data_IF_543204738496
#
_entry.id   IF_543204738496
#
_cell.length_a   1.000
_cell.length_b   1.000
_cell.length_c   1.000
_cell.angle_alpha   90.00
_cell.angle_beta   90.00
_cell.angle_gamma   90.00
#
_symmetry.space_group_name_H-M   'P 1'
#
loop_
_entity.id
_entity.type
_entity.pdbx_description
1 polymer ?
#
# COMPACT_ATOMS: atom_id res chain seq x y z
N UNK A 1 26.27 -26.43 -15.93
CA UNK A 1 24.95 -27.22 -14.73
C UNK A 1 24.96 -26.11 -13.70
N UNK A 2 25.92 -25.16 -13.08
CA UNK A 2 26.22 -24.18 -11.90
C UNK A 2 25.70 -22.74 -12.31
N UNK A 3 24.95 -22.38 -13.41
CA UNK A 3 24.54 -21.18 -14.26
C UNK A 3 23.12 -21.19 -13.79
N UNK A 4 22.83 -22.51 -14.06
CA UNK A 4 20.77 -22.46 -14.05
C UNK A 4 20.21 -22.50 -12.73
N UNK A 5 21.48 -22.74 -11.63
CA UNK A 5 21.24 -23.12 -10.32
C UNK A 5 21.40 -21.31 -10.00
N UNK A 6 22.32 -20.73 -10.05
CA UNK A 6 22.10 -19.69 -9.64
C UNK A 6 21.10 -18.21 -10.10
N UNK A 7 20.73 -18.56 -11.21
CA UNK A 7 19.54 -18.04 -11.78
C UNK A 7 18.17 -18.46 -11.10
N UNK A 8 17.82 -20.00 -10.48
CA UNK A 8 16.85 -20.55 -10.06
C UNK A 8 16.90 -19.86 -8.54
N UNK A 9 17.76 -20.04 -7.87
CA UNK A 9 17.84 -19.13 -6.62
C UNK A 9 17.67 -18.15 -6.42
N UNK A 10 18.14 -16.99 -7.68
CA UNK A 10 18.18 -15.38 -7.66
C UNK A 10 16.83 -15.08 -7.94
N UNK A 11 15.57 -16.20 -8.75
CA UNK A 11 14.48 -16.07 -9.02
C UNK A 11 13.63 -16.18 -8.00
N UNK A 12 14.09 -17.33 -7.30
CA UNK A 12 13.20 -17.85 -5.72
C UNK A 12 13.61 -16.65 -4.50
N UNK A 13 14.31 -16.26 -4.50
CA UNK A 13 14.72 -15.31 -3.83
C UNK A 13 13.65 -13.62 -4.64
N UNK A 14 13.51 -13.46 -5.34
CA UNK A 14 13.11 -12.32 -5.84
C UNK A 14 10.99 -12.77 -5.93
N UNK A 15 11.25 -13.66 -5.66
CA UNK A 15 9.80 -13.83 -5.89
C UNK A 15 9.44 -13.90 -4.11
N UNK A 16 10.12 -14.68 -3.10
CA UNK A 16 9.72 -14.09 -1.56
C UNK A 16 9.50 -12.82 -1.20
N UNK A 17 10.74 -11.79 -1.57
CA UNK A 17 10.71 -10.75 -1.64
C UNK A 17 9.18 -9.92 -2.47
N UNK A 18 8.76 -10.33 -3.15
CA UNK A 18 8.11 -9.66 -3.83
C UNK A 18 6.56 -10.16 -3.24
N UNK A 19 6.29 -10.85 -2.30
CA UNK A 19 5.34 -11.74 -1.62
C UNK A 19 5.71 -10.91 -0.37
N UNK A 20 6.52 -10.34 0.17
CA UNK A 20 6.43 -9.78 1.64
C UNK A 20 6.21 -8.76 1.02
N UNK A 21 6.31 -7.89 0.12
CA UNK A 21 6.06 -6.24 -0.39
C UNK A 21 4.26 -6.12 -0.52
N UNK A 22 3.69 -7.21 -1.05
CA UNK A 22 2.65 -7.31 -0.70
C UNK A 22 1.26 -7.45 0.28
N UNK A 23 1.86 -8.40 0.96
CA UNK A 23 1.50 -8.39 2.34
C UNK A 23 1.69 -7.31 3.04
N UNK A 24 2.96 -6.64 3.06
CA UNK A 24 3.12 -5.62 3.69
C UNK A 24 1.89 -4.67 3.05
N UNK A 25 1.79 -3.77 2.31
CA UNK A 25 0.93 -3.10 1.22
C UNK A 25 -0.10 -3.21 1.53
N UNK A 26 -0.64 -4.72 1.16
CA UNK A 26 -2.15 -5.21 1.86
C UNK A 26 -2.77 -4.47 2.98
N UNK A 27 -1.64 -5.02 3.79
CA UNK A 27 -1.56 -4.36 5.29
C UNK A 27 -1.87 -3.17 5.20
N UNK A 28 -1.28 -2.10 4.75
CA UNK A 28 -1.39 -0.96 5.04
C UNK A 28 -2.26 -0.60 4.35
N UNK A 29 -3.12 -1.09 3.15
CA UNK A 29 -4.04 -0.19 2.67
C UNK A 29 -5.24 -0.68 3.16
N UNK A 30 -5.27 -1.94 4.33
CA UNK A 30 -6.11 -2.05 5.13
C UNK A 30 -6.22 -1.42 5.86
N UNK A 31 -5.43 -1.33 6.60
CA UNK A 31 -5.54 0.05 7.68
C UNK A 31 -6.07 1.27 7.81
N UNK A 32 -6.48 1.94 6.38
CA UNK A 32 -6.58 2.95 5.95
C UNK A 32 -7.83 2.51 5.89
N UNK A 33 -8.39 1.07 5.31
CA UNK A 33 -10.03 0.77 4.98
C UNK A 33 -10.24 0.98 5.75
N UNK A 34 -9.78 0.03 7.65
CA UNK A 34 -10.79 0.33 8.49
C UNK A 34 -10.81 1.20 9.27
N UNK A 35 -10.48 2.36 8.82
CA UNK A 35 -10.66 3.90 9.66
C UNK A 35 -12.13 4.86 8.24
N UNK A 36 -12.62 3.81 7.52
CA UNK A 36 -13.79 3.81 6.56
C UNK A 36 -15.26 3.94 8.07
N UNK A 37 -15.63 5.23 8.20
CA UNK A 37 -16.77 5.21 9.29
C UNK A 37 -18.23 5.49 8.32
N UNK A 38 -18.53 5.90 7.36
CA UNK A 38 -19.54 5.64 6.66
C UNK A 38 -19.75 5.19 5.60
N UNK A 39 -20.72 4.44 5.43
CA UNK A 39 -20.59 3.08 3.85
C UNK A 39 -19.79 2.26 4.55
N UNK A 40 -20.30 1.00 3.23
CA UNK A 40 -19.23 0.06 3.26
C UNK A 40 -18.94 -0.44 2.24
N UNK A 41 -17.09 -1.01 2.54
CA UNK A 41 -16.80 -1.85 1.51
C UNK A 41 -16.58 -3.27 1.78
N UNK A 42 -16.77 -3.80 0.93
CA UNK A 42 -16.41 -5.77 0.88
C UNK A 42 -15.38 -6.04 -0.02
N UNK A 43 -14.38 -6.40 0.25
CA UNK A 43 -12.88 -6.51 -0.08
C UNK A 43 -13.38 -7.97 -0.38
N UNK A 44 -13.38 -9.03 -1.74
CA UNK A 44 -13.08 -10.44 -1.97
C UNK A 44 -11.62 -10.63 -2.72
N UNK A 45 -11.10 -11.17 -2.10
CA UNK A 45 -10.00 -11.64 -2.25
C UNK A 45 -10.21 -13.54 -2.58
N UNK A 46 -9.49 -13.93 -3.43
CA UNK A 46 -9.64 -15.53 -3.61
C UNK A 46 -11.12 -15.93 -2.77
N UNK A 47 -10.69 -16.69 -1.69
CA UNK A 47 -12.24 -17.25 -0.86
C UNK A 47 -12.17 -16.48 0.69
N UNK A 48 -11.33 -15.26 0.78
CA UNK A 48 -11.93 -14.18 1.98
C UNK A 48 -12.84 -13.34 1.44
N UNK A 49 -13.68 -12.68 2.10
CA UNK A 49 -14.54 -11.88 2.32
C UNK A 49 -14.31 -10.78 3.91
N UNK A 50 -13.99 -9.75 3.26
CA UNK A 50 -13.43 -8.87 4.50
C UNK A 50 -14.07 -7.63 4.25
N UNK A 51 -14.73 -7.34 5.14
CA UNK A 51 -15.99 -5.75 5.18
C UNK A 51 -15.21 -4.34 6.35
N UNK A 52 -15.08 -3.60 5.64
CA UNK A 52 -14.75 -1.93 6.58
C UNK A 52 -15.74 -1.11 6.07
N UNK A 53 -15.78 -0.70 7.35
CA UNK A 53 -17.03 0.75 7.57
C UNK A 53 -18.45 -0.16 7.67
N UNK A 54 -19.46 0.53 7.89
CA UNK A 54 -20.77 0.08 7.72
C UNK A 54 -21.91 0.94 7.20
N UNK A 55 -22.90 0.77 6.51
CA UNK A 55 -23.63 1.50 6.13
C UNK A 55 -25.04 2.09 7.60
N UNK A 56 -24.86 3.51 7.47
CA UNK A 56 -25.64 3.89 7.97
C UNK A 56 -26.92 4.56 7.93
N UNK A 57 -28.40 4.46 8.13
CA UNK A 57 -29.36 5.21 7.73
C UNK A 57 -29.55 6.37 6.43
N UNK A 58 -28.07 7.34 7.64
CA UNK A 58 -28.22 8.56 6.91
C UNK A 58 -26.93 8.20 5.27
N UNK A 59 -26.37 7.51 4.92
CA UNK A 59 -25.68 7.15 3.95
C UNK A 59 -25.64 5.32 3.95
N UNK A 60 -26.99 4.33 3.35
CA UNK A 60 -26.80 3.39 2.94
C UNK A 60 -26.48 3.18 1.91
N UNK A 61 -24.44 3.20 1.67
CA UNK A 61 -23.99 2.73 0.20
C UNK A 61 -22.86 1.82 1.08
N UNK A 62 -23.00 0.86 -0.36
CA UNK A 62 -22.00 -0.45 -0.20
C UNK A 62 -21.28 -0.39 -1.83
N UNK A 63 -20.26 -0.55 -1.61
CA UNK A 63 -19.33 -1.33 -2.78
C UNK A 63 -18.82 -2.43 -2.56
N UNK A 64 -18.48 -3.28 -3.39
CA UNK A 64 -17.89 -4.98 -3.00
C UNK A 64 -16.35 -4.63 -4.47
N UNK A 65 -15.59 -4.82 -4.26
CA UNK A 65 -13.88 -4.92 -4.72
C UNK A 65 -13.70 -6.16 -5.27
N UNK A 66 -13.47 -7.03 -6.11
CA UNK A 66 -12.29 -7.77 -6.42
C UNK A 66 -11.67 -8.18 -6.66
N UNK A 67 -10.94 -8.94 -6.04
CA UNK A 67 -9.45 -8.18 -6.39
C UNK A 67 -8.62 -9.69 -6.99
N UNK A 68 -7.55 -9.61 -7.90
CA UNK A 68 -7.56 -10.28 -9.25
C UNK A 68 -5.98 -10.34 -9.09
N UNK A 69 -5.36 -9.75 -8.71
CA UNK A 69 -4.00 -9.71 -8.34
C UNK A 69 -3.20 -8.69 -6.80
N UNK A 70 -3.01 -9.58 -6.00
CA UNK A 70 -2.58 -9.01 -4.66
C UNK A 70 -1.15 -7.14 -5.45
N UNK A 71 -0.46 -7.51 -6.67
CA UNK A 71 0.24 -5.78 -6.88
C UNK A 71 -0.85 -5.01 -6.61
N UNK A 72 -2.03 -4.67 -6.89
CA UNK A 72 -2.61 -3.74 -7.01
C UNK A 72 -2.15 -2.69 -5.37
N UNK A 73 -2.27 -3.83 -4.36
CA UNK A 73 -1.64 -3.12 -2.91
C UNK A 73 -0.75 -2.53 -2.74
N UNK A 74 0.73 -3.04 -3.73
CA UNK A 74 1.79 -2.39 -3.45
C UNK A 74 1.45 -0.89 -4.76
N UNK A 75 0.86 -0.80 -5.53
CA UNK A 75 0.17 -0.20 -6.72
C UNK A 75 0.07 1.31 -5.74
N UNK A 76 -1.14 1.28 -5.14
CA UNK A 76 -2.01 1.61 -4.19
C UNK A 76 -0.93 2.19 -3.26
N UNK A 77 -0.32 1.62 -2.41
CA UNK A 77 0.44 2.10 -1.14
C UNK A 77 1.40 3.14 -1.60
N UNK A 78 2.06 2.79 -2.92
CA UNK A 78 3.28 3.20 -3.44
C UNK A 78 2.61 4.89 -4.29
N UNK A 79 1.66 4.74 -5.01
CA UNK A 79 1.12 5.95 -5.47
C UNK A 79 -0.26 5.86 -5.29
N UNK A 80 -0.77 5.77 -4.31
CA UNK A 80 -2.30 6.48 -4.19
C UNK A 80 -3.56 6.17 -4.90
N UNK A 81 -3.99 7.09 -4.81
CA UNK A 81 -5.52 7.18 -6.13
C UNK A 81 -4.46 6.63 -7.21
N UNK A 82 -3.56 7.40 -8.20
CA UNK A 82 -3.33 7.06 -9.26
C UNK A 82 -2.91 5.41 -9.06
N UNK A 83 -2.02 4.72 -8.28
CA UNK A 83 -1.77 3.26 -8.38
C UNK A 83 -3.33 2.48 -8.11
N UNK A 84 -4.04 3.30 -7.65
CA UNK A 84 -5.35 2.60 -8.25
C UNK A 84 -6.22 2.41 -9.10
N UNK A 85 -5.99 3.97 -9.83
CA UNK A 85 -6.46 3.74 -10.57
C UNK A 85 -6.08 2.92 -12.38
N UNK A 86 -4.19 3.41 -12.17
CA UNK A 86 -3.55 2.09 -12.81
C UNK A 86 -3.74 0.73 -12.61
N UNK A 87 -4.06 -0.04 -11.55
CA UNK A 87 -4.33 -1.06 -11.12
C UNK A 87 -5.25 -1.55 -11.59
N UNK A 88 -6.40 -0.66 -11.79
CA UNK A 88 -8.02 -1.00 -12.33
C UNK A 88 -8.03 -1.09 -13.89
N UNK A 89 -7.48 -0.26 -14.24
CA UNK A 89 -7.30 -0.07 -15.60
C UNK A 89 -6.10 -2.04 -16.07
N UNK A 90 -5.28 -2.22 -15.51
CA UNK A 90 -4.32 -3.34 -15.56
C UNK A 90 -5.76 -4.38 -15.20
N UNK A 91 -6.61 -4.49 -14.95
CA UNK A 91 -8.02 -5.55 -14.41
C UNK A 91 -7.65 -6.23 -13.27
N UNK A 92 -6.30 -5.68 -12.66
CA UNK A 92 -5.51 -6.59 -11.12
C UNK A 92 -6.84 -6.28 -9.82
N UNK A 93 -7.99 -5.44 -10.42
CA UNK A 93 -9.02 -5.59 -9.23
C UNK A 93 -10.19 -4.93 -10.31
N UNK A 94 -11.64 -5.76 -9.59
CA UNK A 94 -12.59 -5.02 -10.43
C UNK A 94 -13.90 -4.34 -9.15
N UNK A 95 -14.94 -4.33 -9.64
CA UNK A 95 -16.22 -3.65 -8.31
C UNK A 95 -17.24 -2.94 -9.01
N UNK A 96 -18.34 -3.82 -8.46
CA UNK A 96 -19.70 -4.02 -8.56
C UNK A 96 -20.33 -2.43 -9.22
N UNK A 97 -20.24 -1.58 -8.20
CA UNK A 97 -20.41 -0.14 -7.97
C UNK A 97 -19.33 1.08 -8.07
N UNK A 98 -18.64 1.32 -8.98
CA UNK A 98 -17.39 2.14 -8.72
C UNK A 98 -17.81 3.56 -7.91
N UNK A 99 -18.90 4.12 -8.48
CA UNK A 99 -19.60 5.38 -8.15
C UNK A 99 -19.80 5.24 -6.70
N UNK A 100 -20.52 3.88 -6.24
CA UNK A 100 -20.42 3.92 -4.70
C UNK A 100 -19.26 4.12 -3.81
N UNK A 101 -18.55 3.41 -4.49
CA UNK A 101 -16.77 3.31 -4.02
C UNK A 101 -16.46 4.42 -4.15
N UNK A 102 -16.45 5.69 -4.68
CA UNK A 102 -15.87 6.76 -5.16
C UNK A 102 -16.80 7.77 -3.92
N UNK A 103 -18.33 7.50 -3.57
CA UNK A 103 -18.85 7.91 -2.58
C UNK A 103 -18.50 8.43 -1.21
N UNK A 104 -18.23 6.23 -1.23
CA UNK A 104 -17.80 6.27 0.32
C UNK A 104 -16.28 6.93 0.70
N UNK A 105 -15.20 6.67 -0.50
CA UNK A 105 -14.22 7.64 -0.15
C UNK A 105 -14.20 9.01 -0.08
N UNK A 106 -15.01 10.04 -1.12
CA UNK A 106 -15.40 10.95 -0.75
C UNK A 106 -16.68 11.61 0.65
N UNK A 107 -16.93 10.35 1.33
CA UNK A 107 -17.65 10.66 2.73
C UNK A 107 -16.45 10.26 3.68
N UNK A 108 -15.47 9.92 3.47
CA UNK A 108 -14.45 9.39 4.31
C UNK A 108 -12.88 10.03 3.38
N UNK A 109 -13.34 11.22 3.31
CA UNK A 109 -12.07 12.51 2.97
C UNK A 109 -10.69 11.83 3.66
N UNK A 110 -10.84 11.88 4.94
CA UNK A 110 -9.70 11.60 5.64
C UNK A 110 -8.73 10.03 5.32
N UNK A 111 -9.56 9.52 4.83
CA UNK A 111 -9.19 7.80 4.58
C UNK A 111 -8.57 8.21 3.02
N UNK A 112 -9.33 8.84 1.87
CA UNK A 112 -8.94 9.43 0.77
C UNK A 112 -7.48 10.01 0.87
N UNK A 113 -7.42 11.01 1.80
CA UNK A 113 -6.07 11.94 1.42
C UNK A 113 -5.27 11.41 2.38
N UNK A 114 -5.74 10.33 2.92
CA UNK A 114 -4.01 9.47 3.64
C UNK A 114 -3.66 8.38 2.33
N UNK A 115 -4.83 7.63 1.62
CA UNK A 115 -4.38 6.88 0.57
C UNK A 115 -3.62 7.68 -0.47
N UNK A 116 -4.12 9.09 -0.17
CA UNK A 116 -3.64 10.10 -1.22
C UNK A 116 -1.63 10.12 -1.61
N UNK A 117 -1.45 10.49 -0.22
CA UNK A 117 -0.28 10.78 -0.04
C UNK A 117 0.66 9.16 -0.03
N UNK A 118 0.60 8.42 -0.08
CA UNK A 118 1.00 7.01 -0.53
C UNK A 118 1.90 6.57 0.42
N UNK A 119 2.61 6.21 0.28
CA UNK A 119 4.11 5.50 1.08
C UNK A 119 5.44 6.76 0.94
N UNK A 120 5.19 7.19 -0.03
CA UNK A 120 6.19 8.72 -0.46
C UNK A 120 6.28 9.47 0.44
N UNK A 121 5.05 9.54 1.40
CA UNK A 121 5.46 9.91 2.57
C UNK A 121 6.51 9.16 3.75
N UNK A 122 5.68 8.32 4.02
CA UNK A 122 6.72 7.11 4.60
C UNK A 122 8.43 6.87 4.40
N UNK A 123 8.22 6.87 3.03
CA UNK A 123 9.77 6.75 2.21
C UNK A 123 10.63 8.21 2.23
N UNK A 124 9.90 9.35 2.29
CA UNK A 124 10.85 10.81 2.63
C UNK A 124 10.95 10.55 3.90
N UNK A 125 10.18 10.27 5.21
CA UNK A 125 10.48 10.11 6.34
C UNK A 125 11.34 9.08 6.92
N UNK A 126 11.45 7.60 5.85
CA UNK A 126 12.94 7.03 6.74
C UNK A 126 14.21 7.78 5.74
N UNK A 127 14.17 8.27 4.28
CA UNK A 127 15.20 8.84 4.04
C UNK A 127 15.66 10.04 4.80
N UNK A 128 15.12 10.82 5.53
CA UNK A 128 14.95 11.93 6.11
C UNK A 128 15.97 11.01 7.91
N UNK A 129 15.28 10.22 8.38
CA UNK A 129 15.85 9.81 9.40
C UNK A 129 17.38 8.85 8.79
N UNK A 130 17.67 8.23 7.70
CA UNK A 130 18.78 7.84 7.10
C UNK A 130 19.60 8.61 6.60
N UNK A 131 19.73 10.07 6.43
CA UNK A 131 20.12 11.44 6.18
C UNK A 131 20.66 12.04 7.54
N UNK A 132 19.80 11.50 8.36
CA UNK A 132 19.89 12.46 9.85
C UNK A 132 20.92 11.19 10.09
N UNK A 133 21.18 10.12 10.54
CA UNK A 133 22.36 8.89 10.89
C UNK A 133 23.47 9.36 9.87
N UNK A 134 23.74 9.19 8.64
CA UNK A 134 24.66 9.60 8.03
C UNK A 134 25.56 10.65 8.30
N UNK A 135 24.58 11.59 8.53
CA UNK A 135 25.12 12.99 8.98
C UNK A 135 25.89 13.30 10.43
N UNK A 136 25.30 11.95 11.48
CA UNK A 136 25.52 11.91 12.45
C UNK A 136 26.91 11.23 12.75
N UNK A 137 27.15 9.86 11.35
CA UNK A 137 28.23 9.25 11.62
C UNK A 137 29.14 9.78 10.81
N UNK A 138 29.00 10.90 10.55
CA UNK A 138 29.88 11.49 9.27
C UNK A 138 30.27 12.55 10.39
N UNK A 139 29.49 13.36 11.54
CA UNK A 139 30.07 14.24 12.26
C UNK A 139 31.10 13.71 13.67
N UNK A 140 30.53 12.56 13.88
CA UNK A 140 31.45 11.73 14.76
C UNK A 140 32.61 11.32 14.27
N UNK A 141 32.83 10.64 12.57
CA UNK A 141 34.09 10.23 12.13
C UNK A 141 34.76 11.67 11.51
N UNK A 142 34.58 12.22 11.74
CA UNK A 142 34.90 13.73 11.18
C UNK A 142 35.89 14.48 12.95
N UNK A 143 35.05 14.46 13.98
CA UNK A 143 35.25 14.61 15.21
C UNK A 143 36.26 13.85 15.94
N UNK A 144 36.58 12.62 15.50
CA UNK A 144 37.27 12.02 15.64
C UNK A 144 38.40 11.95 15.30
N UNK A 145 38.67 12.61 13.57
CA UNK A 145 39.72 12.85 12.95
C UNK A 145 40.32 13.91 13.08
N UNK A 146 39.62 15.01 13.91
CA UNK A 146 40.41 16.21 14.68
C UNK A 146 40.99 16.18 16.05
N UNK A 147 40.81 14.97 16.39
CA UNK A 147 41.51 14.94 18.30
C UNK A 147 42.77 14.00 18.25
N UNK A 148 43.53 13.40 16.89
CA UNK A 148 44.45 12.50 16.26
C UNK A 148 45.55 13.70 15.56
#
# INVERSE_FOLDING_TARGET
>A
MQINEFIDNKQIQLSDKTLILDKLARRIVFSHFNRIKEGEITVIEESEHIVFGEMTPSFPVKATIEVKNSKMYLDIAVKGLNGSADSFIKEWWTCNNLTNLVRIFTRNRDVANQLESGIASLAIWFLKLTHSFVSLCLAVVYGFCLYL
#
